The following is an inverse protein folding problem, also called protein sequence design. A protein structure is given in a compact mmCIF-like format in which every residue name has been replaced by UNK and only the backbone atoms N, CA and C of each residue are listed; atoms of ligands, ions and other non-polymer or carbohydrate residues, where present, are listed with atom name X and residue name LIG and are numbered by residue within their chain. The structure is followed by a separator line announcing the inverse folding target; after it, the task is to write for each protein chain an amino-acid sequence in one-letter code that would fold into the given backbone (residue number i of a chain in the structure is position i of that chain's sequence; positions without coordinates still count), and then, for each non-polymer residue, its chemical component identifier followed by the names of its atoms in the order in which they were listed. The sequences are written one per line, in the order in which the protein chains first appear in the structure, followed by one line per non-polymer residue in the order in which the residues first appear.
data_IF_771025432071
#
_entry.id   IF_771025432071
#
_cell.length_a   1.000
_cell.length_b   1.000
_cell.length_c   1.000
_cell.angle_alpha   90.00
_cell.angle_beta   90.00
_cell.angle_gamma   90.00
#
_symmetry.space_group_name_H-M   'P 1'
#
loop_
_entity.id
_entity.type
_entity.pdbx_description
1 polymer ?
#
# COMPACT_ATOMS: atom_id res chain seq x y z
N UNK A 1 5.07 1.73 -17.11
CA UNK A 1 5.63 2.20 -16.11
C UNK A 1 6.35 1.31 -15.06
N UNK A 2 7.43 1.61 -14.33
CA UNK A 2 8.34 0.34 -13.79
C UNK A 2 8.67 0.72 -12.56
N UNK A 3 8.95 0.27 -11.72
CA UNK A 3 9.59 0.32 -10.14
C UNK A 3 10.96 -0.10 -10.71
N UNK A 4 12.20 0.01 -9.48
CA UNK A 4 13.31 -0.30 -9.16
C UNK A 4 13.26 -1.79 -7.58
N UNK A 5 13.52 -3.09 -8.16
CA UNK A 5 13.74 -3.60 -6.83
C UNK A 5 14.91 -4.52 -6.91
N UNK A 6 15.02 -3.95 -5.55
CA UNK A 6 16.08 -4.23 -4.70
C UNK A 6 15.60 -5.80 -4.16
N UNK A 7 16.42 -6.79 -3.49
CA UNK A 7 16.80 -7.40 -3.18
C UNK A 7 16.49 -7.46 -1.41
N UNK A 8 14.88 -7.61 -0.76
CA UNK A 8 15.50 -6.90 0.59
C UNK A 8 14.78 -8.45 1.41
N UNK A 9 16.61 -8.45 1.97
CA UNK A 9 15.93 -9.40 3.35
C UNK A 9 15.07 -9.19 4.33
N UNK A 10 14.09 -8.77 3.93
CA UNK A 10 12.99 -8.31 4.96
C UNK A 10 13.28 -9.45 5.82
N UNK A 11 13.85 -8.53 7.16
CA UNK A 11 14.16 -9.00 8.57
C UNK A 11 12.59 -9.44 9.20
N UNK A 12 12.52 -10.14 9.56
CA UNK A 12 11.02 -10.05 10.90
C UNK A 12 11.17 -9.11 11.71
N UNK A 13 9.71 -8.33 11.56
CA UNK A 13 9.51 -7.75 12.26
C UNK A 13 9.73 -7.64 13.84
N UNK A 14 10.71 -7.10 14.80
CA UNK A 14 10.64 -7.33 15.92
C UNK A 14 10.13 -6.58 16.30
N UNK A 15 9.18 -5.79 16.00
CA UNK A 15 7.91 -4.72 16.46
C UNK A 15 6.94 -5.68 17.41
N UNK A 16 6.68 -5.62 18.82
CA UNK A 16 5.05 -6.49 18.80
C UNK A 16 3.98 -5.78 18.76
N UNK A 17 3.49 -4.87 17.81
CA UNK A 17 2.98 -3.97 16.61
C UNK A 17 3.20 -4.40 15.18
N UNK A 18 2.01 -4.41 14.61
CA UNK A 18 2.00 -4.49 13.15
C UNK A 18 1.81 -3.35 12.35
N UNK A 19 2.69 -3.12 11.63
CA UNK A 19 3.37 -1.71 10.81
C UNK A 19 2.36 -1.76 9.41
N UNK A 20 1.23 -0.82 9.55
CA UNK A 20 0.46 -0.80 8.15
C UNK A 20 0.83 -0.10 7.76
N UNK A 21 0.56 0.59 6.37
CA UNK A 21 1.19 1.41 5.46
C UNK A 21 -0.29 1.52 4.46
N UNK A 22 0.03 2.95 4.22
CA UNK A 22 -0.74 3.29 3.42
C UNK A 22 -0.27 4.75 2.79
N UNK A 23 0.10 4.72 1.12
CA UNK A 23 1.04 5.96 0.79
C UNK A 23 0.05 6.32 -0.46
N UNK A 24 -0.16 7.14 -0.88
CA UNK A 24 -1.50 8.04 -1.83
C UNK A 24 -1.60 9.55 -1.39
N UNK A 25 -2.36 10.30 -2.56
CA UNK A 25 -2.80 11.66 -1.68
C UNK A 25 -3.65 11.33 -1.16
N UNK A 26 -3.93 12.61 0.12
CA UNK A 26 -5.29 12.24 0.60
C UNK A 26 -6.18 12.68 -0.22
N UNK A 27 -7.29 11.90 -0.58
CA UNK A 27 -8.57 12.17 -1.88
C UNK A 27 -9.79 11.60 -1.27
N UNK A 28 -10.87 12.05 -1.42
CA UNK A 28 -12.01 10.87 -1.16
C UNK A 28 -11.80 9.92 -2.33
N UNK A 29 -11.62 9.55 -2.89
CA UNK A 29 -11.22 8.28 -3.66
C UNK A 29 -10.26 7.44 -3.33
N UNK A 30 -9.47 7.90 -2.12
CA UNK A 30 -8.69 6.86 -1.51
C UNK A 30 -9.85 5.97 -0.77
N UNK A 31 -10.42 6.74 0.04
CA UNK A 31 -11.46 6.28 0.86
C UNK A 31 -10.53 5.69 2.51
N UNK A 32 -9.75 6.58 3.01
CA UNK A 32 -8.90 6.29 3.98
C UNK A 32 -9.98 6.41 4.96
N UNK A 33 -10.93 7.10 5.38
CA UNK A 33 -12.07 6.54 6.00
C UNK A 33 -12.45 5.09 6.83
N UNK A 34 -12.60 4.32 5.65
CA UNK A 34 -12.49 3.12 5.49
C UNK A 34 -11.72 2.06 6.41
N UNK A 35 -10.50 2.41 5.57
CA UNK A 35 -9.04 2.31 6.45
C UNK A 35 -9.25 2.55 7.97
N UNK A 36 -9.77 3.79 8.25
CA UNK A 36 -9.58 4.22 9.97
C UNK A 36 -10.81 3.09 10.54
N UNK A 37 -11.82 2.91 9.92
CA UNK A 37 -13.18 2.46 10.46
C UNK A 37 -12.66 0.89 10.53
N UNK A 38 -11.98 0.67 9.85
CA UNK A 38 -11.37 -0.88 9.89
C UNK A 38 -10.28 -1.23 10.83
N UNK A 39 -9.12 -0.45 10.97
CA UNK A 39 -8.43 -0.59 12.38
C UNK A 39 -9.37 0.05 13.38
N UNK A 40 -10.06 0.55 13.67
CA UNK A 40 -10.63 0.77 14.86
C UNK A 40 -10.85 -0.75 15.57
N UNK A 41 -11.32 -1.73 14.87
CA UNK A 41 -11.75 -2.75 15.12
C UNK A 41 -11.06 -3.81 15.21
N UNK A 42 -9.93 -3.77 14.60
CA UNK A 42 -8.64 -4.22 15.62
C UNK A 42 -8.24 -4.88 16.63
N UNK A 43 -8.24 -6.39 16.82
CA UNK A 43 -7.97 -6.83 18.03
C UNK A 43 -6.70 -6.70 18.77
N UNK A 44 -5.59 -6.78 17.31
CA UNK A 44 -4.08 -6.97 17.71
C UNK A 44 -3.29 -5.76 17.39
N UNK A 45 -2.35 -5.44 18.42
CA UNK A 45 -1.52 -4.22 18.58
C UNK A 45 -1.30 -3.57 16.97
N UNK A 46 -1.27 -2.66 16.71
CA UNK A 46 -1.07 -1.52 15.41
C UNK A 46 -0.62 -0.78 15.16
N UNK A 47 0.29 0.01 14.47
CA UNK A 47 0.50 1.03 14.04
C UNK A 47 0.13 1.48 12.66
N UNK A 48 -0.66 2.58 12.04
CA UNK A 48 -1.15 2.69 10.58
C UNK A 48 0.07 3.90 10.56
N UNK A 49 0.93 4.42 9.34
CA UNK A 49 1.10 4.97 8.61
C UNK A 49 0.46 5.85 7.49
N UNK A 50 -0.16 6.88 7.39
CA UNK A 50 -0.69 7.41 6.33
C UNK A 50 -0.10 8.50 5.77
N UNK A 51 0.86 7.96 4.47
CA UNK A 51 1.62 9.03 3.56
C UNK A 51 1.20 9.68 2.62
N UNK A 52 0.88 10.91 2.66
CA UNK A 52 1.07 11.55 1.58
C UNK A 52 0.05 13.04 2.02
N UNK A 53 0.38 13.89 0.56
CA UNK A 53 -0.48 15.48 0.85
C UNK A 53 -1.68 15.44 0.63
N UNK A 54 -2.42 16.73 0.84
CA UNK A 54 -3.83 16.63 0.46
C UNK A 54 -3.59 18.06 -0.32
N UNK A 55 -4.20 17.66 -1.76
CA UNK A 55 -3.95 18.45 -3.00
C UNK A 55 -5.38 19.80 -2.67
N UNK A 56 -4.48 20.76 -2.59
CA UNK A 56 -5.96 21.69 -2.46
C UNK A 56 -6.50 22.39 -3.72
N UNK A 57 -5.78 22.31 -4.55
CA UNK A 57 -6.29 22.41 -6.32
C UNK A 57 -6.78 21.79 -7.30
N UNK A 58 -7.00 20.64 -7.05
CA UNK A 58 -7.66 19.84 -8.03
C UNK A 58 -9.53 20.05 -7.44
N UNK A 59 -10.12 19.99 -8.89
CA UNK A 59 -11.51 19.97 -8.94
C UNK A 59 -12.64 19.08 -8.28
N UNK A 60 -11.27 17.74 -8.07
CA UNK A 60 -11.81 16.60 -7.41
C UNK A 60 -11.50 16.58 -5.71
N UNK A 61 -10.23 17.56 -5.73
CA UNK A 61 -10.17 17.51 -3.87
C UNK A 61 -10.60 18.84 -3.91
N UNK A 62 -12.06 19.04 -3.57
CA UNK A 62 -12.27 19.62 -2.38
C UNK A 62 -11.37 19.74 -1.15
N UNK A 63 -10.93 20.66 -0.53
CA UNK A 63 -9.99 20.65 0.40
C UNK A 63 -10.63 20.19 1.98
N UNK A 64 -10.58 19.73 3.06
CA UNK A 64 -10.92 19.87 3.76
C UNK A 64 -11.20 18.18 4.58
N UNK A 65 -10.89 17.07 3.06
CA UNK A 65 -10.86 15.43 3.76
C UNK A 65 -10.17 15.29 4.77
N UNK A 66 -8.83 16.13 4.47
CA UNK A 66 -7.57 15.87 5.86
C UNK A 66 -8.20 15.91 6.51
N UNK A 67 -8.81 17.14 7.33
CA UNK A 67 -9.16 17.45 8.25
C UNK A 67 -10.63 16.70 8.93
N UNK A 68 -11.42 15.76 8.36
CA UNK A 68 -12.30 15.01 8.19
C UNK A 68 -11.77 14.15 8.88
N UNK A 69 -10.90 13.69 8.18
CA UNK A 69 -9.77 12.17 8.21
C UNK A 69 -9.38 12.63 9.92
N UNK A 70 -8.80 13.58 10.05
CA UNK A 70 -8.27 13.93 11.58
C UNK A 70 -9.22 13.88 12.66
N UNK A 71 -10.83 14.52 12.47
CA UNK A 71 -11.40 14.27 12.95
C UNK A 71 -12.35 12.87 13.35
N UNK A 72 -12.02 12.07 12.71
CA UNK A 72 -12.35 11.00 12.82
C UNK A 72 -11.42 10.07 13.31
N UNK A 73 -10.25 10.47 13.13
CA UNK A 73 -9.37 9.81 13.56
C UNK A 73 -9.37 10.15 15.50
N UNK A 74 -9.32 11.35 15.98
CA UNK A 74 -9.96 11.98 17.05
C UNK A 74 -11.29 11.10 17.99
N UNK A 75 -12.35 10.89 16.98
CA UNK A 75 -13.47 10.34 17.10
C UNK A 75 -13.53 9.03 17.71
N UNK A 76 -12.88 7.86 16.79
CA UNK A 76 -12.21 6.86 16.82
C UNK A 76 -11.24 6.77 18.35
N UNK A 77 -10.43 7.63 18.55
CA UNK A 77 -9.52 7.35 19.69
C UNK A 77 -8.60 6.74 18.62
N UNK A 78 -8.37 7.28 17.81
CA UNK A 78 -7.15 6.50 17.10
C UNK A 78 -5.78 7.53 17.14
N UNK A 79 -5.70 8.49 17.81
CA UNK A 79 -4.75 9.17 17.58
C UNK A 79 -3.21 8.81 17.98
N UNK A 80 -3.13 7.53 19.10
CA UNK A 80 -1.75 6.96 19.47
C UNK A 80 -1.26 5.77 18.27
N UNK A 81 -2.02 5.28 17.30
CA UNK A 81 -1.77 4.29 16.31
C UNK A 81 -1.75 5.02 15.50
N UNK A 82 -2.33 6.20 14.91
CA UNK A 82 -2.29 6.57 13.01
C UNK A 82 -1.83 7.99 13.45
N UNK A 83 -0.70 7.52 12.46
CA UNK A 83 0.22 8.65 12.13
C UNK A 83 -0.14 9.30 10.74
N UNK A 84 -0.38 10.44 10.12
CA UNK A 84 -0.38 11.06 9.46
C UNK A 84 0.73 12.07 8.49
N UNK A 85 1.81 11.37 7.60
CA UNK A 85 3.18 12.30 7.47
C UNK A 85 2.81 13.30 6.71
N UNK A 86 2.32 13.66 5.84
CA UNK A 86 2.03 14.69 5.00
C UNK A 86 2.98 14.42 4.01
N UNK A 87 3.06 14.86 2.86
CA UNK A 87 3.82 14.84 1.72
C UNK A 87 5.26 14.54 2.09
N UNK A 88 5.62 13.21 1.24
CA UNK A 88 7.25 12.52 1.44
C UNK A 88 7.78 12.65 0.23
N UNK A 89 9.06 12.47 -0.34
CA UNK A 89 10.02 12.35 -0.81
C UNK A 89 10.19 11.01 -1.49
N UNK A 90 10.58 10.65 -2.06
CA UNK A 90 10.69 9.07 -2.85
C UNK A 90 11.54 8.48 -1.93
N UNK A 91 12.72 9.19 -1.24
CA UNK A 91 13.69 8.57 -0.25
C UNK A 91 12.77 8.18 0.65
N UNK A 92 12.55 9.17 1.24
CA UNK A 92 11.01 8.71 2.82
C UNK A 92 10.37 7.72 2.29
N UNK A 93 9.81 7.49 1.39
CA UNK A 93 8.66 6.86 1.34
C UNK A 93 9.26 4.95 1.39
N UNK A 94 10.88 4.99 0.29
CA UNK A 94 11.20 3.74 0.78
C UNK A 94 11.73 3.17 2.24
N UNK A 95 11.90 4.30 3.03
CA UNK A 95 11.68 3.98 5.00
C UNK A 95 10.76 3.30 5.11
N UNK A 96 9.68 4.16 4.58
CA UNK A 96 8.41 3.36 5.00
C UNK A 96 8.10 2.39 4.59
N UNK A 97 8.19 2.11 3.30
CA UNK A 97 7.59 0.57 2.79
C UNK A 97 8.46 -0.11 2.90
N UNK A 98 9.97 -0.10 3.68
CA UNK A 98 10.98 -0.85 4.40
C UNK A 98 10.40 -1.25 6.20
N UNK A 99 9.96 -0.16 6.10
CA UNK A 99 9.24 -0.73 8.14
C UNK A 99 8.09 -1.31 8.21
N UNK A 100 7.45 -1.45 6.54
CA UNK A 100 5.95 -1.69 6.64
C UNK A 100 5.91 -3.42 6.86
N UNK A 101 4.70 -3.38 7.26
CA UNK A 101 4.37 -5.25 7.16
C UNK A 101 3.40 -5.42 6.02
N UNK A 102 2.18 -4.73 5.88
CA UNK A 102 1.68 -4.71 4.90
C UNK A 102 1.10 -3.15 4.58
N UNK A 103 0.94 -3.40 3.20
CA UNK A 103 -0.19 -2.02 2.36
C UNK A 103 -1.49 -2.61 2.26
N UNK A 104 -1.88 -1.18 2.53
CA UNK A 104 -3.71 -1.39 2.81
C UNK A 104 -3.66 -0.54 1.61
N UNK A 105 -4.56 -0.45 0.74
CA UNK A 105 -5.27 0.30 -0.70
C UNK A 105 -6.90 0.04 -0.49
N UNK A 106 -7.72 0.75 -0.12
CA UNK A 106 -9.35 0.79 -0.19
C UNK A 106 -9.44 1.45 -1.31
N UNK A 107 -8.95 1.94 -2.24
CA UNK A 107 -9.22 3.21 -3.51
C UNK A 107 -10.34 2.71 -4.21
N UNK A 108 -11.51 3.73 -3.90
CA UNK A 108 -12.43 3.68 -5.44
C UNK A 108 -11.87 3.32 -6.70
N UNK A 109 -10.72 4.34 -7.09
CA UNK A 109 -10.60 4.25 -8.74
C UNK A 109 -8.93 4.17 -8.56
N UNK A 110 -8.59 3.67 -9.45
CA UNK A 110 -6.99 4.16 -9.74
C UNK A 110 -6.53 3.57 -11.39
N UNK A 111 -6.02 4.74 -11.84
CA UNK A 111 -5.63 4.46 -13.15
C UNK A 111 -4.39 3.36 -13.35
N UNK A 112 -3.31 3.68 -12.74
CA UNK A 112 -2.52 2.55 -12.57
C UNK A 112 -1.94 2.17 -11.09
N UNK A 113 -1.97 2.93 -10.07
CA UNK A 113 -1.49 2.51 -8.94
C UNK A 113 -0.04 2.15 -8.48
N UNK A 114 1.10 3.43 -9.19
CA UNK A 114 2.43 3.43 -8.48
C UNK A 114 2.60 2.95 -6.89
N UNK A 115 2.26 2.96 -6.04
CA UNK A 115 2.34 2.49 -4.99
C UNK A 115 1.87 1.15 -4.59
N UNK A 116 1.13 0.73 -5.65
CA UNK A 116 1.07 -0.21 -5.28
C UNK A 116 1.97 -1.27 -5.34
N UNK A 117 2.85 -1.07 -6.69
CA UNK A 117 4.17 -1.22 -7.07
C UNK A 117 4.94 -1.02 -6.73
N UNK A 118 5.18 -0.28 -6.09
CA UNK A 118 6.05 0.21 -5.22
C UNK A 118 6.12 -0.44 -3.89
N UNK A 119 4.77 -0.68 -3.05
CA UNK A 119 5.16 -1.54 -1.89
C UNK A 119 5.53 -2.75 -1.98
N UNK A 120 4.22 -3.67 -3.37
CA UNK A 120 4.89 -5.32 -3.91
C UNK A 120 6.45 -5.24 -4.08
N UNK A 121 7.40 -4.47 -4.83
CA UNK A 121 8.86 -4.41 -4.94
C UNK A 121 9.26 -4.63 -3.96
N UNK A 122 8.94 -3.63 -2.41
CA UNK A 122 9.64 -4.08 -1.26
C UNK A 122 9.21 -5.40 -0.56
N UNK A 123 8.54 -6.12 -1.22
CA UNK A 123 7.74 -7.31 -0.72
C UNK A 123 6.76 -7.21 0.54
N UNK A 124 5.69 -6.20 0.68
CA UNK A 124 5.03 -6.30 1.33
C UNK A 124 3.15 -6.85 0.62
N UNK A 125 2.54 -7.74 1.38
CA UNK A 125 1.37 -8.48 1.27
C UNK A 125 0.68 -6.98 1.30
N UNK A 126 -0.24 -7.09 -0.28
CA UNK A 126 -0.92 -6.18 -0.72
C UNK A 126 -2.91 -6.59 0.05
N UNK A 127 -3.11 -5.46 0.93
CA UNK A 127 -4.56 -5.49 1.05
C UNK A 127 -5.34 -4.40 0.32
N UNK A 128 -5.91 -5.04 -1.43
CA UNK A 128 -6.27 -3.35 -1.79
C UNK A 128 -8.20 -4.26 -2.43
N UNK A 129 -8.72 -2.82 -3.01
CA UNK A 129 -9.50 -3.32 -3.72
C UNK A 129 -9.12 -3.25 -5.30
N UNK A 130 -10.04 -4.18 -6.23
CA UNK A 130 -9.38 -4.49 -7.64
C UNK A 130 -9.30 -3.16 -8.20
N UNK A 131 -8.32 -2.55 -8.08
CA UNK A 131 -8.45 -1.07 -9.41
C UNK A 131 -6.70 -0.17 -9.56
N UNK A 132 -6.83 -0.50 -10.81
CA UNK A 132 -5.25 -0.10 -11.68
C UNK A 132 -5.03 -1.05 -11.61
N UNK A 133 -3.33 -1.40 -11.23
CA UNK A 133 -2.77 -2.73 -11.54
C UNK A 133 -2.60 -3.66 -10.31
N UNK A 134 -3.65 -3.50 -9.56
CA UNK A 134 -4.18 -4.55 -7.96
C UNK A 134 -4.56 -5.61 -8.97
N UNK A 135 -5.69 -5.21 -9.84
CA UNK A 135 -6.33 -6.85 -10.39
C UNK A 135 -5.22 -7.58 -11.00
N UNK A 136 -4.40 -7.03 -11.67
CA UNK A 136 -3.26 -7.70 -12.69
C UNK A 136 -2.09 -8.70 -11.66
N UNK A 137 -1.82 -8.28 -10.27
CA UNK A 137 -0.74 -8.15 -9.19
C UNK A 137 -1.40 -9.09 -7.76
N UNK A 138 -2.65 -8.38 -7.32
CA UNK A 138 -3.16 -9.34 -6.14
C UNK A 138 -3.79 -10.35 -6.53
N UNK A 139 -3.16 -11.48 -6.17
CA UNK A 139 -4.11 -13.01 -6.02
C UNK A 139 -4.07 -13.31 -4.93
N UNK A 140 -5.27 -13.81 -4.31
CA UNK A 140 -5.87 -14.20 -3.16
C UNK A 140 -5.27 -15.07 -2.58
N UNK A 141 -4.49 -15.26 -1.21
CA UNK A 141 -4.07 -15.50 -0.32
C UNK A 141 -2.87 -16.16 -0.69
N UNK A 142 -1.92 -15.72 -2.23
CA UNK A 142 -0.77 -15.73 -2.96
C UNK A 142 -0.11 -14.57 -2.17
N UNK A 143 -0.49 -13.39 -2.76
CA UNK A 143 0.17 -12.47 -3.01
C UNK A 143 -0.45 -10.95 -1.89
N UNK A 144 -1.47 -11.27 -1.96
CA UNK A 144 -2.32 -10.57 -1.01
C UNK A 144 -3.72 -10.85 -1.07
N UNK A 145 -4.54 -9.82 -0.59
CA UNK A 145 -6.09 -10.20 -0.82
C UNK A 145 -6.37 -9.04 -1.38
N UNK A 146 -7.87 -9.04 -2.35
CA UNK A 146 -8.75 -8.72 -2.87
C UNK A 146 -10.14 -7.60 -2.07
N UNK A 147 -10.33 -6.92 -1.96
CA UNK A 147 -11.36 -6.42 -0.14
C UNK A 147 -12.46 -5.57 -1.52
N UNK A 148 -13.62 -5.44 -1.09
CA UNK A 148 -15.00 -4.67 -1.63
C UNK A 148 -14.64 -3.26 -0.92
N UNK A 149 -13.68 -2.64 -0.03
CA UNK A 149 -13.69 -1.73 0.45
C UNK A 149 -14.53 -1.56 1.96
N UNK A 150 -15.40 -2.53 2.35
CA UNK A 150 -15.96 -2.57 3.53
C UNK A 150 -15.16 -2.69 4.28
N UNK A 151 -15.48 -1.96 5.72
CA UNK A 151 -14.32 -1.50 6.94
C UNK A 151 -14.26 -3.29 7.39
N UNK A 152 -15.08 -4.18 7.75
CA UNK A 152 -15.20 -5.34 8.19
C UNK A 152 -13.90 -6.19 7.16
N UNK A 153 -14.07 -6.30 6.21
CA UNK A 153 -13.36 -7.03 5.35
C UNK A 153 -11.76 -6.95 5.22
N UNK A 154 -11.61 -5.52 5.46
CA UNK A 154 -10.71 -5.09 5.13
C UNK A 154 -9.54 -5.77 6.70
N UNK A 155 -10.56 -5.29 7.77
CA UNK A 155 -9.69 -5.41 9.25
C UNK A 155 -9.39 -7.34 9.07
N UNK A 156 -10.62 -8.37 8.58
CA UNK A 156 -10.23 -9.53 8.78
C UNK A 156 -9.35 -9.71 7.85
N UNK A 157 -8.99 -9.21 6.90
CA UNK A 157 -7.56 -9.25 6.03
C UNK A 157 -6.26 -8.71 7.07
N UNK A 158 -6.36 -7.82 7.77
CA UNK A 158 -5.48 -7.41 8.38
C UNK A 158 -4.94 -8.87 9.85
N UNK A 159 -6.38 -9.31 10.34
CA UNK A 159 -6.05 -10.01 11.14
C UNK A 159 -5.47 -11.14 10.37
N UNK A 160 -5.74 -11.91 9.14
CA UNK A 160 -5.53 -12.99 8.82
C UNK A 160 -3.99 -12.78 8.20
N UNK A 161 -3.25 -11.90 8.44
CA UNK A 161 -1.81 -11.70 8.24
C UNK A 161 -1.22 -10.95 9.75
N UNK A 162 -1.47 -11.64 10.30
CA UNK A 162 -1.00 -11.23 12.04
C UNK A 162 0.46 -12.16 12.01
N UNK A 163 0.26 -13.62 11.30
CA UNK A 163 1.88 -14.43 11.44
C UNK A 163 2.73 -13.67 9.88
N UNK A 164 4.04 -13.89 10.93
CA UNK A 164 5.07 -12.76 10.13
C UNK A 164 5.44 -14.08 8.98
N UNK A 165 4.99 -15.49 9.28
CA UNK A 165 5.50 -16.27 8.28
C UNK A 165 4.40 -15.77 7.38
N UNK A 166 3.31 -15.96 6.92
CA UNK A 166 2.62 -15.58 6.24
C UNK A 166 3.02 -14.19 5.41
N UNK A 167 2.95 -13.38 5.52
CA UNK A 167 3.38 -12.12 5.09
C UNK A 167 4.80 -11.97 4.74
N UNK A 168 5.82 -13.07 4.84
CA UNK A 168 6.67 -13.25 4.37
C UNK A 168 7.13 -14.22 2.95
N UNK A 169 5.90 -15.15 3.09
CA UNK A 169 5.55 -16.00 2.09
C UNK A 169 5.06 -15.12 0.89
N UNK A 170 4.06 -14.45 1.26
CA UNK A 170 3.35 -13.13 0.08
C UNK A 170 4.21 -12.52 -0.17
N UNK A 171 4.46 -11.70 0.74
CA UNK A 171 5.74 -10.66 0.19
C UNK A 171 6.96 -11.22 -0.66
N UNK A 172 7.28 -12.20 -0.78
CA UNK A 172 8.32 -13.11 -1.35
C UNK A 172 7.52 -13.35 -2.62
N UNK A 173 6.61 -14.01 -3.01
CA UNK A 173 5.60 -14.10 -3.92
C UNK A 173 5.70 -12.95 -4.75
N UNK A 174 4.67 -12.09 -4.37
CA UNK A 174 5.14 -10.75 -5.23
C UNK A 174 5.93 -9.86 -5.45
N UNK A 175 7.17 -10.12 -4.83
CA UNK A 175 8.12 -9.21 -4.92
C UNK A 175 8.60 -10.16 -6.29
N UNK A 176 8.67 -10.95 -6.50
CA UNK A 176 9.00 -12.20 -7.70
C UNK A 176 8.14 -11.60 -8.83
N UNK A 177 6.63 -11.48 -8.88
CA UNK A 177 5.82 -11.05 -9.77
C UNK A 177 6.31 -9.84 -10.46
N UNK A 178 6.24 -8.77 -9.71
CA UNK A 178 7.01 -7.52 -9.76
C UNK A 178 8.59 -7.44 -10.13
N UNK A 179 9.46 -8.10 -10.00
CA UNK A 179 10.87 -8.21 -10.51
C UNK A 179 10.73 -8.90 -11.87
N UNK A 180 9.58 -9.61 -12.36
CA UNK A 180 9.33 -9.87 -13.55
C UNK A 180 8.87 -9.42 -14.67
N UNK A 181 7.95 -8.67 -14.30
CA UNK A 181 7.10 -7.66 -14.98
C UNK A 181 7.34 -6.44 -14.97
N UNK A 182 7.61 -6.06 -13.63
CA UNK A 182 7.95 -4.35 -13.99
C UNK A 182 9.23 -3.90 -13.34
N UNK A 183 10.14 -4.63 -13.20
CA UNK A 183 11.24 -3.94 -12.78
C UNK A 183 12.16 -3.27 -13.95
N UNK A 184 12.81 -2.05 -13.99
CA UNK A 184 13.07 -0.86 -14.82
C UNK A 184 14.14 -1.45 -16.09
N UNK A 185 15.19 -2.90 -15.54
CA UNK A 185 15.64 -3.44 -16.60
C UNK A 185 15.20 -4.30 -17.35
N UNK A 186 14.03 -4.92 -16.85
CA UNK A 186 13.81 -5.34 -18.28
C UNK A 186 12.65 -4.56 -18.89
N UNK A 187 12.13 -3.69 -18.17
CA UNK A 187 11.15 -2.61 -19.07
C UNK A 187 12.14 -2.35 -20.46
N UNK A 188 13.54 -1.89 -19.82
CA UNK A 188 14.48 -0.90 -20.21
C UNK A 188 15.34 -2.20 -21.92
N UNK A 189 15.53 -3.23 -21.54
CA UNK A 189 15.84 -4.23 -22.48
C UNK A 189 14.80 -4.69 -23.49
N UNK A 190 13.42 -4.60 -22.86
CA UNK A 190 12.31 -4.92 -24.19
C UNK A 190 12.22 -3.51 -25.25
N UNK A 191 12.54 -2.54 -24.22
CA UNK A 191 12.55 -1.29 -25.31
C UNK A 191 13.76 -1.47 -25.95
N UNK A 192 14.84 -1.70 -25.82
CA UNK A 192 15.81 -1.64 -26.34
C UNK A 192 16.05 -2.83 -27.73
N UNK A 193 15.27 -3.60 -27.18
CA UNK A 193 15.03 -4.87 -28.03
C UNK A 193 14.27 -4.14 -29.68
N UNK A 194 12.89 -3.42 -29.01
CA UNK A 194 12.25 -3.28 -29.83
C UNK A 194 12.78 -2.28 -31.06
N UNK A 195 13.81 -1.13 -30.42
CA UNK A 195 14.13 -0.34 -31.32
C UNK A 195 15.04 -1.13 -31.79
N UNK A 196 15.61 -1.82 -31.48
CA UNK A 196 16.81 -3.23 -32.67
C UNK A 196 16.31 -3.49 -33.50
N UNK A 197 14.80 -4.03 -33.13
CA UNK A 197 13.77 -4.70 -34.32
C UNK A 197 13.30 -3.60 -35.76
N UNK A 198 13.60 -2.15 -35.34
CA UNK A 198 13.34 -1.32 -36.51
C UNK A 198 14.09 -1.03 -36.48
N UNK A 199 15.36 -1.35 -37.18
CA UNK A 199 16.66 -1.05 -37.68
C UNK A 199 16.41 -1.60 -38.45
#
# INVERSE_FOLDING_TARGET
MGVEVEEIKKKQSTSEKLQLLFVGRIARVRRIELLLQAVNKLSIPFHLTIAGGEEKTSSVTRGGYLDELNRLTNQLNLNNYVTFTGKKTTTELKAFYKSADIFIYPSLYENFGQPLIEAAAHGLPLISTPVGIARDIVIDGETGYHVSGKPKEIKERIESLKDSKIRLQMGRQIQIEIKNRFDWKKIMDQYMNLYQSLL
#
